data_IF_905920634349
#
_entry.id   IF_905920634349
#
_cell.length_a   1.000
_cell.length_b   1.000
_cell.length_c   1.000
_cell.angle_alpha   90.00
_cell.angle_beta   90.00
_cell.angle_gamma   90.00
#
_symmetry.space_group_name_H-M   'P 1'
#
loop_
_entity.id
_entity.type
_entity.pdbx_description
1 polymer ?
#
# COMPACT_ATOMS: atom_id res chain seq x y z
N UNK A 1 6.21 30.98 -6.40
CA UNK A 1 6.13 31.28 -7.70
C UNK A 1 5.27 30.33 -7.99
N UNK A 2 4.31 31.04 -9.10
CA UNK A 2 3.83 30.23 -9.46
C UNK A 2 4.19 29.50 -11.05
N UNK A 3 4.10 28.68 -11.15
CA UNK A 3 4.92 28.32 -12.82
C UNK A 3 3.29 27.35 -12.83
N UNK A 4 2.74 28.43 -13.94
CA UNK A 4 2.21 28.38 -15.44
C UNK A 4 2.68 27.60 -16.22
N UNK A 5 2.35 26.61 -16.90
CA UNK A 5 2.48 26.51 -18.66
C UNK A 5 2.33 24.85 -18.42
N UNK A 6 1.44 25.01 -19.68
CA UNK A 6 1.13 23.10 -19.98
C UNK A 6 -0.12 22.98 -20.95
N UNK A 7 -0.18 23.84 -22.00
CA UNK A 7 -1.82 23.79 -22.91
C UNK A 7 -1.97 22.38 -23.39
N UNK A 8 -0.64 21.30 -23.51
CA UNK A 8 -0.65 19.67 -23.39
C UNK A 8 -0.40 18.84 -22.57
N UNK A 9 -1.39 18.21 -22.35
CA UNK A 9 -1.05 17.06 -21.55
C UNK A 9 0.17 16.39 -21.74
N UNK A 10 0.87 16.14 -20.40
CA UNK A 10 2.69 15.41 -21.08
C UNK A 10 2.56 13.97 -20.57
N UNK A 11 2.43 12.94 -21.06
CA UNK A 11 2.47 11.34 -20.48
C UNK A 11 3.26 11.41 -18.91
N UNK A 12 3.20 11.25 -18.08
CA UNK A 12 3.56 10.62 -17.48
C UNK A 12 4.41 9.18 -16.93
N UNK A 13 4.44 8.67 -18.23
CA UNK A 13 5.32 7.36 -18.16
C UNK A 13 6.80 7.59 -19.77
N UNK A 14 7.97 7.25 -18.47
CA UNK A 14 9.03 7.35 -19.57
C UNK A 14 9.54 8.77 -19.27
N UNK A 15 9.07 9.56 -18.97
CA UNK A 15 9.21 11.04 -18.20
C UNK A 15 10.64 11.32 -17.60
N UNK A 16 11.73 11.29 -17.26
CA UNK A 16 12.77 11.42 -16.57
C UNK A 16 12.69 12.96 -16.11
N UNK A 17 12.21 13.88 -16.68
CA UNK A 17 12.13 15.32 -16.16
C UNK A 17 10.78 15.53 -15.66
N UNK A 18 9.76 15.00 -15.66
CA UNK A 18 8.45 14.76 -14.88
C UNK A 18 9.06 15.44 -13.12
N UNK A 19 9.78 14.85 -12.26
CA UNK A 19 10.07 14.80 -10.77
C UNK A 19 10.78 15.55 -10.68
N UNK A 20 11.78 15.80 -11.57
CA UNK A 20 12.92 16.89 -11.29
C UNK A 20 11.93 18.30 -11.51
N UNK A 21 11.37 18.18 -12.23
CA UNK A 21 10.38 19.42 -12.50
C UNK A 21 9.17 19.98 -11.63
N UNK A 22 8.81 18.91 -10.71
CA UNK A 22 7.91 19.01 -9.68
C UNK A 22 8.08 19.14 -7.93
N UNK A 23 9.62 18.79 -8.52
CA UNK A 23 11.00 18.67 -6.92
C UNK A 23 12.02 19.53 -6.96
N UNK A 24 12.11 21.00 -7.57
CA UNK A 24 13.26 21.55 -7.66
C UNK A 24 14.05 21.02 -6.75
N UNK A 25 13.16 21.17 -5.29
CA UNK A 25 14.62 20.95 -4.01
C UNK A 25 14.85 19.98 -3.71
N UNK A 26 13.93 18.76 -4.25
CA UNK A 26 14.92 17.17 -3.72
C UNK A 26 15.50 17.47 -4.87
N UNK A 27 15.63 17.70 -6.01
CA UNK A 27 16.40 17.18 -7.27
C UNK A 27 17.17 18.47 -7.85
N UNK A 28 17.97 19.53 -6.70
CA UNK A 28 18.38 20.73 -7.43
C UNK A 28 19.05 20.87 -8.95
N UNK A 29 19.35 19.88 -9.12
CA UNK A 29 20.06 19.51 -10.67
C UNK A 29 19.80 19.19 -11.69
N UNK A 30 18.04 19.16 -11.78
CA UNK A 30 17.08 18.31 -12.30
C UNK A 30 17.40 17.34 -13.17
N UNK A 31 18.46 16.45 -12.60
CA UNK A 31 18.59 15.22 -12.74
C UNK A 31 18.51 14.21 -12.39
N UNK A 32 18.35 12.41 -12.19
CA UNK A 32 18.05 11.33 -11.16
C UNK A 32 16.75 11.34 -11.66
N UNK A 33 15.53 11.80 -12.31
CA UNK A 33 14.36 11.60 -12.44
C UNK A 33 14.10 10.15 -12.33
N UNK A 34 12.40 9.67 -12.14
CA UNK A 34 12.34 8.11 -12.50
C UNK A 34 12.52 7.84 -14.13
N UNK A 35 12.78 6.67 -14.06
CA UNK A 35 12.60 6.23 -15.57
C UNK A 35 13.24 6.27 -16.97
N UNK A 36 14.48 6.62 -16.40
CA UNK A 36 15.31 7.18 -17.30
C UNK A 36 16.23 5.91 -18.32
N UNK A 37 15.72 6.19 -19.16
CA UNK A 37 16.28 5.22 -20.19
C UNK A 37 17.69 5.05 -20.59
N UNK A 38 18.65 6.34 -19.89
CA UNK A 38 20.17 6.32 -19.97
C UNK A 38 21.04 5.43 -18.88
N UNK A 39 19.73 5.17 -17.80
CA UNK A 39 20.52 4.56 -16.79
C UNK A 39 20.48 2.69 -16.57
N UNK A 40 21.88 2.67 -16.29
CA UNK A 40 21.52 0.88 -16.90
C UNK A 40 22.67 0.85 -15.09
N UNK A 41 21.74 -0.26 -14.13
CA UNK A 41 20.69 -1.14 -14.75
C UNK A 41 19.56 -0.42 -14.57
N UNK A 42 18.45 -0.79 -15.53
CA UNK A 42 17.14 -0.23 -15.58
C UNK A 42 16.49 -0.30 -13.94
N UNK A 43 16.22 0.59 -13.29
CA UNK A 43 15.43 0.76 -12.15
C UNK A 43 13.95 0.76 -12.23
N UNK A 44 12.85 0.01 -11.89
CA UNK A 44 11.59 -0.30 -11.22
C UNK A 44 11.51 1.20 -10.74
N UNK A 45 9.88 1.74 -11.13
CA UNK A 45 9.69 3.24 -10.53
C UNK A 45 9.61 2.89 -8.93
N UNK A 46 8.98 1.99 -8.02
CA UNK A 46 8.90 1.54 -6.85
C UNK A 46 10.16 1.15 -6.47
N UNK A 47 11.12 0.59 -6.97
CA UNK A 47 12.77 0.26 -6.32
C UNK A 47 13.48 1.90 -6.26
N UNK A 48 13.39 2.77 -7.23
CA UNK A 48 13.81 3.72 -7.14
C UNK A 48 13.15 5.01 -6.35
N UNK A 49 11.94 5.18 -6.25
CA UNK A 49 11.29 5.27 -4.98
C UNK A 49 11.91 4.65 -3.68
N UNK A 50 11.86 3.61 -3.24
CA UNK A 50 12.27 3.09 -2.32
C UNK A 50 13.61 3.30 -2.01
N UNK A 51 14.69 3.52 -2.55
CA UNK A 51 16.23 3.87 -2.56
C UNK A 51 16.25 5.57 -2.30
N UNK A 52 14.83 6.54 -2.94
CA UNK A 52 14.73 7.96 -2.45
C UNK A 52 14.70 8.32 -1.22
N UNK A 53 13.35 7.21 -0.48
CA UNK A 53 13.22 7.05 0.51
C UNK A 53 14.33 7.03 1.77
N UNK A 54 15.04 5.50 1.41
CA UNK A 54 16.27 5.55 2.13
C UNK A 54 17.72 6.24 2.09
N UNK A 55 17.69 7.37 0.94
CA UNK A 55 18.61 8.21 0.99
C UNK A 55 19.14 9.12 2.61
N UNK A 56 20.37 9.16 2.71
CA UNK A 56 20.63 9.83 4.22
C UNK A 56 20.11 11.23 3.93
N UNK A 57 20.01 11.78 5.33
CA UNK A 57 19.05 13.28 5.27
C UNK A 57 17.91 13.20 5.12
N UNK A 58 17.10 12.71 4.87
CA UNK A 58 15.73 12.24 4.93
C UNK A 58 15.04 13.20 4.20
N UNK A 59 15.57 14.11 3.06
CA UNK A 59 14.85 15.43 2.53
C UNK A 59 13.61 14.25 1.93
N UNK A 60 13.48 13.50 1.16
CA UNK A 60 12.53 12.83 0.20
C UNK A 60 11.65 12.08 1.57
N UNK A 61 11.21 11.52 2.22
CA UNK A 61 10.82 11.00 3.40
C UNK A 61 10.01 11.89 4.31
N UNK A 62 10.63 12.55 4.55
CA UNK A 62 10.20 14.14 5.25
C UNK A 62 9.30 15.19 4.34
N UNK A 63 9.68 15.06 3.08
CA UNK A 63 9.02 15.84 2.43
C UNK A 63 7.30 16.02 2.71
N UNK A 64 6.75 16.72 2.20
CA UNK A 64 5.41 17.01 2.57
C UNK A 64 4.28 16.50 1.67
N UNK A 65 4.92 16.41 0.28
CA UNK A 65 3.77 15.79 -1.01
C UNK A 65 4.85 14.88 -1.26
N UNK A 66 6.16 14.71 -1.33
CA UNK A 66 6.49 13.56 -2.14
C UNK A 66 6.00 11.97 -2.06
N UNK A 67 5.87 11.25 -0.73
CA UNK A 67 5.55 10.18 -0.66
C UNK A 67 4.26 10.27 -1.20
N UNK A 68 3.54 11.11 -0.66
CA UNK A 68 2.00 10.62 -1.72
C UNK A 68 1.56 11.03 -2.98
N UNK A 69 2.36 11.75 -4.17
CA UNK A 69 2.36 11.91 -5.01
C UNK A 69 3.13 10.34 -5.82
N UNK A 70 4.09 10.22 -5.56
CA UNK A 70 5.17 8.43 -5.59
C UNK A 70 3.53 7.54 -5.50
N UNK A 71 2.90 7.60 -4.67
CA UNK A 71 2.42 6.80 -4.35
C UNK A 71 1.08 6.83 -5.11
N UNK A 72 0.18 7.65 -5.44
CA UNK A 72 -0.39 7.97 -6.18
C UNK A 72 -0.58 7.46 -7.73
N UNK A 73 1.20 7.77 -8.06
CA UNK A 73 1.62 7.94 -9.35
C UNK A 73 1.35 5.84 -9.60
N UNK A 74 1.79 5.02 -8.02
CA UNK A 74 2.04 3.86 -8.17
C UNK A 74 0.94 3.30 -8.33
N UNK A 75 -0.41 3.68 -7.66
CA UNK A 75 -1.60 3.23 -8.07
C UNK A 75 -2.36 3.42 -8.82
N UNK A 76 -2.51 4.50 -9.86
CA UNK A 76 -2.47 4.94 -10.59
C UNK A 76 -2.29 3.86 -12.01
N UNK A 77 -0.99 3.68 -11.70
CA UNK A 77 -0.48 3.11 -13.04
C UNK A 77 -0.70 1.47 -12.85
N UNK A 78 -0.37 0.81 -11.56
CA UNK A 78 -0.98 -0.62 -11.14
C UNK A 78 -2.83 -0.75 -11.84
N UNK A 79 -3.31 0.54 -11.70
CA UNK A 79 -5.12 0.27 -11.96
C UNK A 79 -4.70 0.15 -13.36
N UNK A 80 -4.03 1.31 -13.97
CA UNK A 80 -3.83 1.10 -15.58
C UNK A 80 -3.82 -0.13 -16.08
N UNK A 81 -2.78 -0.59 -15.56
CA UNK A 81 -1.98 -1.90 -15.98
C UNK A 81 -3.07 -3.25 -15.90
N UNK A 82 -4.11 -3.20 -15.10
CA UNK A 82 -4.93 -4.37 -14.68
C UNK A 82 -6.38 -3.94 -15.52
N UNK A 83 -6.38 -2.69 -15.92
CA UNK A 83 -7.73 -2.38 -16.59
C UNK A 83 -7.10 -2.82 -17.90
N UNK A 84 -5.88 -2.47 -18.61
CA UNK A 84 -5.49 -3.29 -19.76
C UNK A 84 -5.84 -4.71 -20.17
N UNK A 85 -5.07 -5.16 -18.96
CA UNK A 85 -4.86 -6.43 -18.53
C UNK A 85 -6.38 -7.39 -19.02
N UNK A 86 -7.54 -6.85 -17.64
CA UNK A 86 -8.43 -7.47 -18.09
C UNK A 86 -9.47 -7.12 -19.03
N UNK A 87 -9.19 -5.90 -19.32
CA UNK A 87 -10.04 -5.34 -20.83
C UNK A 87 -9.63 -5.36 -22.00
N UNK A 88 -9.48 -6.75 -22.45
CA UNK A 88 -8.73 -6.79 -23.96
C UNK A 88 -9.12 -6.05 -24.65
N UNK A 89 -8.22 -5.53 -26.13
CA UNK A 89 -8.33 -4.26 -26.89
C UNK A 89 -9.83 -4.79 -27.48
N UNK A 90 -10.26 -5.66 -27.95
CA UNK A 90 -11.48 -5.55 -28.56
C UNK A 90 -13.28 -5.53 -27.40
N UNK A 91 -12.80 -5.62 -26.53
CA UNK A 91 -13.75 -5.84 -24.92
C UNK A 91 -13.86 -4.01 -24.50
N UNK A 92 -12.73 -3.17 -24.79
CA UNK A 92 -12.92 -2.02 -24.75
C UNK A 92 -13.24 -0.98 -24.67
N UNK A 93 -13.85 -0.41 -26.31
CA UNK A 93 -15.43 -0.09 -26.34
C UNK A 93 -16.66 -0.29 -25.94
N UNK A 94 -16.84 -1.90 -26.00
CA UNK A 94 -17.89 -2.38 -25.65
C UNK A 94 -18.46 -1.89 -23.98
N UNK A 95 -16.97 -2.18 -23.12
CA UNK A 95 -17.13 -1.84 -21.33
C UNK A 95 -17.50 0.20 -21.17
N UNK A 96 -16.31 0.95 -22.28
CA UNK A 96 -16.49 2.38 -22.14
C UNK A 96 -18.08 2.66 -22.48
N UNK A 97 -18.38 2.15 -23.65
CA UNK A 97 -20.06 2.62 -24.20
C UNK A 97 -21.29 2.41 -23.28
N UNK A 98 -20.67 0.93 -22.35
CA UNK A 98 -21.62 0.99 -20.92
C UNK A 98 -21.44 1.37 -20.13
N UNK A 99 -20.14 1.92 -20.01
CA UNK A 99 -20.16 2.98 -18.72
C UNK A 99 -20.88 4.49 -18.68
N UNK A 100 -20.66 4.61 -20.03
CA UNK A 100 -21.46 5.81 -20.62
C UNK A 100 -23.11 5.94 -20.78
N UNK A 101 -23.56 4.67 -20.60
CA UNK A 101 -24.58 4.16 -21.18
C UNK A 101 -25.49 4.21 -19.58
N UNK A 102 -24.75 3.68 -19.01
CA UNK A 102 -25.65 3.71 -17.49
C UNK A 102 -25.88 5.26 -16.77
N UNK A 103 -27.14 5.24 -16.63
CA UNK A 103 -27.49 6.23 -15.83
C UNK A 103 -27.43 6.29 -14.36
N UNK A 104 -27.18 7.47 -14.11
CA UNK A 104 -26.60 7.35 -12.20
C UNK A 104 -28.08 7.59 -11.81
N UNK A 105 -29.43 7.84 -12.54
CA UNK A 105 -30.50 7.03 -11.47
C UNK A 105 -30.55 5.75 -11.56
N UNK A 106 -30.44 4.99 -12.11
CA UNK A 106 -30.24 3.42 -11.95
C UNK A 106 -29.36 2.82 -11.05
N UNK A 107 -27.84 3.51 -11.14
CA UNK A 107 -27.30 3.26 -10.07
C UNK A 107 -27.84 3.65 -8.75
N UNK A 108 -28.52 4.68 -8.69
CA UNK A 108 -28.79 5.14 -7.02
C UNK A 108 -30.14 4.40 -6.88
N UNK A 109 -30.83 3.65 -7.96
CA UNK A 109 -32.24 2.92 -7.62
C UNK A 109 -31.57 1.29 -6.98
N UNK A 110 -30.69 0.84 -7.73
CA UNK A 110 -29.65 -0.37 -7.46
C UNK A 110 -29.60 -0.40 -5.69
N UNK A 111 -28.31 0.97 -6.01
CA UNK A 111 -27.97 1.28 -4.53
C UNK A 111 -29.20 0.70 -3.00
N UNK A 112 -30.28 1.96 -3.28
CA UNK A 112 -31.39 1.75 -2.34
C UNK A 112 -31.97 0.30 -1.97
N UNK A 113 -31.94 -0.29 -3.28
CA UNK A 113 -32.37 -1.66 -3.41
C UNK A 113 -31.83 -2.44 -2.94
N UNK A 114 -30.64 -2.58 -3.19
CA UNK A 114 -29.60 -3.45 -2.10
C UNK A 114 -29.31 -3.28 -1.20
N UNK A 115 -29.61 -2.10 -0.49
CA UNK A 115 -29.75 -1.71 0.95
C UNK A 115 -31.28 -2.43 1.74
N UNK A 116 -32.28 -2.10 0.99
CA UNK A 116 -33.44 -2.26 1.63
C UNK A 116 -33.50 -4.03 1.74
N UNK A 117 -33.75 -5.08 0.38
CA UNK A 117 -33.95 -5.85 0.14
C UNK A 117 -32.58 -6.85 0.71
N UNK A 118 -32.33 -6.71 1.25
CA UNK A 118 -30.64 -7.38 1.00
C UNK A 118 -30.19 -8.90 -0.31
N UNK A 119 -30.85 -8.76 -0.88
CA UNK A 119 -31.00 -9.58 -1.92
C UNK A 119 -31.30 -9.10 -3.05
N UNK A 120 -30.08 -9.95 -4.23
CA UNK A 120 -29.68 -9.39 -5.58
C UNK A 120 -30.91 -10.14 -6.59
N UNK A 121 -31.82 -11.03 -6.43
CA UNK A 121 -32.28 -12.29 -6.99
C UNK A 121 -33.38 -11.76 -8.01
N UNK A 122 -34.10 -9.81 -7.85
CA UNK A 122 -35.06 -9.36 -8.49
C UNK A 122 -34.62 -8.14 -9.33
N UNK A 123 -32.91 -8.55 -10.23
CA UNK A 123 -33.14 -7.31 -11.08
C UNK A 123 -33.56 -7.35 -11.81
N UNK A 124 -33.90 -6.08 -12.61
CA UNK A 124 -34.55 -5.11 -14.19
C UNK A 124 -32.84 -5.61 -14.94
N UNK A 125 -33.36 -5.84 -16.26
CA UNK A 125 -32.04 -6.00 -16.89
C UNK A 125 -31.05 -4.67 -16.97
N UNK A 126 -31.45 -3.53 -16.59
CA UNK A 126 -30.56 -2.23 -16.91
C UNK A 126 -29.96 -2.04 -15.59
N UNK A 127 -30.16 -3.24 -14.25
CA UNK A 127 -29.48 -3.04 -13.29
C UNK A 127 -28.64 -4.50 -13.04
N UNK A 128 -29.17 -5.42 -13.96
CA UNK A 128 -28.26 -6.70 -14.05
C UNK A 128 -26.98 -6.19 -14.87
N UNK A 129 -27.27 -5.30 -16.10
CA UNK A 129 -25.96 -5.12 -16.68
C UNK A 129 -25.05 -3.50 -15.88
N UNK A 130 -25.41 -3.15 -14.98
CA UNK A 130 -24.77 -2.31 -14.10
C UNK A 130 -24.07 -3.31 -13.15
N UNK A 131 -24.93 -4.42 -12.45
CA UNK A 131 -23.99 -5.29 -11.94
C UNK A 131 -22.87 -6.06 -12.34
N UNK A 132 -23.20 -6.94 -13.68
CA UNK A 132 -22.18 -7.04 -14.07
C UNK A 132 -20.71 -6.06 -14.99
N UNK A 133 -21.70 -4.83 -14.94
CA UNK A 133 -20.06 -4.28 -15.10
C UNK A 133 -19.02 -4.31 -13.81
N UNK A 134 -19.99 -4.06 -12.81
CA UNK A 134 -19.33 -3.81 -11.49
C UNK A 134 -18.87 -5.23 -11.20
N UNK A 135 -18.93 -6.11 -11.41
CA UNK A 135 -18.37 -7.37 -10.88
C UNK A 135 -16.71 -7.57 -11.89
N UNK A 136 -16.55 -6.55 -13.32
CA UNK A 136 -15.62 -6.78 -14.44
C UNK A 136 -15.07 -6.09 -13.40
N UNK A 137 -15.52 -4.63 -13.22
CA UNK A 137 -14.47 -3.63 -12.35
C UNK A 137 -13.90 -4.32 -10.97
N UNK A 138 -14.85 -4.72 -10.10
CA UNK A 138 -14.19 -5.45 -9.31
C UNK A 138 -12.96 -6.32 -9.01
N UNK A 139 -13.13 -7.22 -10.32
CA UNK A 139 -12.01 -8.53 -10.91
C UNK A 139 -10.60 -7.32 -11.59
N UNK A 140 -10.95 -6.03 -11.55
CA UNK A 140 -9.43 -5.24 -12.45
C UNK A 140 -9.22 -4.48 -10.76
N UNK A 141 -10.26 -4.16 -9.84
CA UNK A 141 -9.02 -3.73 -8.57
C UNK A 141 -8.99 -4.68 -7.41
N UNK A 142 -8.84 -5.93 -7.85
CA UNK A 142 -8.46 -6.91 -6.89
C UNK A 142 -7.07 -6.78 -7.08
N UNK A 143 -6.31 -6.62 -7.28
CA UNK A 143 -5.09 -6.13 -7.61
C UNK A 143 -3.96 -4.81 -6.95
N UNK A 144 -5.24 -3.53 -6.90
CA UNK A 144 -5.12 -2.07 -6.28
C UNK A 144 -5.10 -2.60 -4.25
N UNK A 145 -3.77 -2.03 -4.05
CA UNK A 145 -3.73 -2.25 -2.11
C UNK A 145 -4.74 -1.42 -2.36
N UNK A 146 -5.91 -1.81 -1.25
CA UNK A 146 -6.63 -1.27 -0.36
C UNK A 146 -8.25 -1.08 -0.70
N UNK A 147 -8.12 -1.79 -2.21
CA UNK A 147 -9.78 -2.00 -2.60
C UNK A 147 -10.19 -2.85 -2.24
N UNK A 148 -11.20 -2.60 -2.48
CA UNK A 148 -12.38 -3.85 -2.19
C UNK A 148 -12.32 -5.30 -2.29
N UNK A 149 -11.82 -5.25 -3.82
CA UNK A 149 -10.97 -6.09 -4.63
C UNK A 149 -10.40 -6.87 -3.94
N UNK A 150 -9.34 -6.66 -3.50
CA UNK A 150 -7.97 -6.68 -2.63
C UNK A 150 -8.48 -7.30 -1.47
N UNK A 151 -9.29 -6.76 -0.53
CA UNK A 151 -9.79 -6.85 0.67
C UNK A 151 -10.70 -8.70 0.58
N UNK A 152 -11.40 -8.81 -0.48
CA UNK A 152 -12.10 -9.75 -0.80
C UNK A 152 -11.17 -10.80 -1.50
N UNK A 153 -9.76 -10.75 -1.91
CA UNK A 153 -8.64 -11.77 -2.39
C UNK A 153 -8.24 -11.96 -1.14
N UNK A 154 -7.57 -11.15 -0.33
CA UNK A 154 -7.06 -11.23 0.99
C UNK A 154 -7.84 -12.21 2.27
N UNK A 155 -9.61 -12.37 2.02
CA UNK A 155 -10.08 -12.84 2.89
C UNK A 155 -10.27 -14.54 2.09
N UNK A 156 -10.33 -14.56 0.50
CA UNK A 156 -10.16 -15.79 0.22
C UNK A 156 -9.02 -16.62 0.65
N UNK A 157 -7.77 -16.03 0.38
CA UNK A 157 -6.62 -16.31 1.07
C UNK A 157 -6.87 -17.47 2.17
N UNK A 158 -7.20 -16.38 3.33
CA UNK A 158 -7.50 -17.02 4.89
C UNK A 158 -7.93 -18.72 4.74
N UNK A 159 -9.35 -17.91 3.90
CA UNK A 159 -9.87 -19.20 3.74
C UNK A 159 -9.16 -20.67 3.10
N UNK A 160 -8.28 -20.74 2.15
CA UNK A 160 -7.48 -21.52 1.64
C UNK A 160 -6.42 -22.08 2.75
N UNK A 161 -6.30 -20.65 3.57
CA UNK A 161 -5.37 -21.87 4.75
C UNK A 161 -5.91 -21.99 5.62
N UNK A 162 -7.21 -21.93 5.97
CA UNK A 162 -8.28 -22.52 6.88
C UNK A 162 -8.31 -24.05 6.15
N UNK A 163 -8.47 -24.17 4.88
CA UNK A 163 -8.81 -25.38 4.26
C UNK A 163 -7.28 -26.46 4.07
N UNK A 164 -6.36 -25.76 4.26
CA UNK A 164 -5.05 -26.65 4.40
C UNK A 164 -4.25 -27.06 5.31
N UNK A 165 -3.95 -26.12 6.74
CA UNK A 165 -3.40 -26.05 7.86
C UNK A 165 -4.51 -26.45 8.87
N UNK A 166 -5.79 -26.03 8.28
CA UNK A 166 -7.10 -26.39 9.87
C UNK A 166 -7.46 -25.00 9.93
N UNK A 167 -8.22 -24.89 11.21
CA UNK A 167 -8.15 -23.60 12.19
C UNK A 167 -7.60 -23.03 12.75
N UNK A 168 -7.24 -22.05 12.61
CA UNK A 168 -6.12 -20.90 13.18
C UNK A 168 -6.52 -21.13 14.87
N UNK A 169 -5.58 -21.69 15.66
CA UNK A 169 -5.56 -21.52 16.87
C UNK A 169 -4.90 -20.22 17.85
N UNK A 170 -4.99 -19.01 16.65
CA UNK A 170 -4.57 -17.86 17.60
C UNK A 170 -5.27 -17.02 15.99
N UNK A 171 -5.66 -16.08 16.61
CA UNK A 171 -6.42 -14.61 16.13
C UNK A 171 -5.70 -13.57 16.65
N UNK A 172 -5.16 -12.35 16.31
CA UNK A 172 -4.68 -11.32 17.00
C UNK A 172 -4.11 -9.87 16.19
N UNK A 173 -4.41 -9.12 16.72
CA UNK A 173 -4.43 -7.76 16.28
C UNK A 173 -3.04 -7.14 16.33
N UNK A 174 -1.99 -7.20 16.04
CA UNK A 174 -0.46 -6.13 16.66
C UNK A 174 -0.73 -5.11 16.31
N UNK A 175 -0.99 -4.35 17.56
CA UNK A 175 -0.46 -2.62 17.06
C UNK A 175 0.38 -2.11 18.29
N UNK A 176 1.72 -2.29 17.81
CA UNK A 176 2.70 -1.47 18.41
C UNK A 176 2.47 0.11 18.49
N UNK A 177 2.64 0.88 19.63
CA UNK A 177 2.19 1.83 20.24
C UNK A 177 3.73 2.94 19.24
N UNK A 178 3.89 3.31 18.31
CA UNK A 178 5.10 4.13 17.69
C UNK A 178 5.14 5.59 18.64
N UNK A 179 4.47 6.01 18.79
CA UNK A 179 4.21 7.45 19.99
C UNK A 179 5.16 7.01 21.30
N UNK A 180 4.74 5.82 21.93
CA UNK A 180 5.19 5.33 22.91
C UNK A 180 6.54 4.58 23.34
N UNK A 181 7.26 4.08 21.91
CA UNK A 181 8.20 3.10 22.17
C UNK A 181 9.21 4.31 21.53
N UNK A 182 10.41 4.07 22.45
CA UNK A 182 11.82 4.48 22.53
C UNK A 182 12.18 3.78 21.56
N UNK A 183 12.50 2.71 20.96
CA UNK A 183 12.87 2.21 19.31
C UNK A 183 12.30 3.56 18.16
N UNK A 184 11.14 3.06 18.14
CA UNK A 184 10.70 4.52 17.37
C UNK A 184 11.65 5.95 17.51
N UNK A 185 12.04 6.11 18.15
CA UNK A 185 12.86 7.31 18.72
C UNK A 185 14.48 6.78 17.76
N UNK A 186 14.67 5.62 18.27
CA UNK A 186 15.63 5.66 17.81
C UNK A 186 15.86 5.05 15.80
N UNK A 187 14.64 4.83 15.29
CA UNK A 187 14.96 4.45 14.10
C UNK A 187 14.54 6.24 13.72
N UNK A 188 13.36 6.73 14.45
CA UNK A 188 13.85 8.30 13.66
C UNK A 188 15.10 9.34 13.75
N UNK A 189 16.16 8.68 14.09
CA UNK A 189 17.55 9.38 14.25
C UNK A 189 17.57 10.31 15.15
N UNK A 190 16.94 9.52 16.40
CA UNK A 190 17.61 10.24 18.13
C UNK A 190 18.71 9.44 18.74
N UNK A 191 19.67 10.33 18.57
CA UNK A 191 21.54 9.12 18.83
C UNK A 191 21.20 9.77 20.64
N UNK A 192 20.25 10.10 21.08
CA UNK A 192 20.63 10.39 22.75
C UNK A 192 19.39 9.27 23.20
N UNK A 193 18.60 8.69 22.70
CA UNK A 193 17.92 7.25 23.12
C UNK A 193 18.79 6.07 23.30
N UNK A 194 18.96 6.18 24.49
CA UNK A 194 19.89 4.59 25.16
C UNK A 194 19.26 3.67 25.19
N UNK A 195 19.30 2.34 24.31
CA UNK A 195 18.30 1.59 24.46
C UNK A 195 18.53 -0.21 25.40
N UNK A 196 20.22 0.64 25.68
CA UNK A 196 20.30 -0.49 26.85
C UNK A 196 19.59 -0.36 27.86
N UNK A 197 19.45 1.22 28.61
CA UNK A 197 18.61 1.07 29.66
C UNK A 197 17.52 0.46 29.69
N UNK A 198 17.12 0.14 31.00
CA UNK A 198 15.73 -1.00 31.24
C UNK A 198 14.49 0.08 31.12
N UNK A 199 14.66 1.73 31.25
CA UNK A 199 13.59 2.59 30.99
C UNK A 199 14.31 3.82 30.44
N UNK A 200 14.87 3.94 29.20
CA UNK A 200 15.29 4.39 28.33
C UNK A 200 14.41 5.80 28.86
N UNK A 201 14.85 7.03 28.40
CA UNK A 201 14.43 8.77 28.96
C UNK A 201 13.80 9.06 27.41
N UNK A 202 12.73 9.53 26.94
CA UNK A 202 11.98 9.73 25.48
C UNK A 202 11.75 11.32 25.72
N UNK A 203 11.99 11.86 24.74
CA UNK A 203 10.96 12.92 24.44
C UNK A 203 9.86 13.37 25.36
N UNK A 204 9.79 14.64 25.09
CA UNK A 204 8.39 14.69 25.56
C UNK A 204 6.85 14.16 25.01
N UNK A 205 5.82 13.91 25.25
CA UNK A 205 4.81 13.58 24.54
C UNK A 205 4.64 14.02 23.38
N UNK A 206 4.80 15.61 23.38
CA UNK A 206 4.12 16.24 22.07
C UNK A 206 5.30 16.17 21.15
N UNK A 207 6.43 15.84 21.38
CA UNK A 207 7.68 15.50 20.52
C UNK A 207 7.78 14.42 19.67
N UNK A 208 7.58 13.05 19.82
CA UNK A 208 7.03 12.08 20.24
C UNK A 208 6.39 11.80 19.03
N UNK A 209 5.15 12.52 19.06
CA UNK A 209 3.65 12.34 18.08
C UNK A 209 3.96 13.33 16.94
N UNK A 210 4.92 14.59 16.93
CA UNK A 210 5.53 15.00 16.22
C UNK A 210 6.12 14.48 15.22
N UNK A 211 7.18 13.31 15.64
CA UNK A 211 8.32 12.78 14.93
C UNK A 211 7.53 11.27 14.26
N UNK A 212 6.80 10.89 14.76
CA UNK A 212 5.78 10.01 13.85
C UNK A 212 5.21 9.98 13.00
N UNK A 213 4.62 11.69 12.95
CA UNK A 213 3.84 12.53 12.24
C UNK A 213 4.43 13.03 10.72
N UNK A 214 5.91 13.37 11.29
CA UNK A 214 6.84 13.88 10.36
C UNK A 214 7.42 12.69 9.32
N UNK A 215 8.08 12.14 10.24
CA UNK A 215 8.85 10.71 9.43
C UNK A 215 7.83 9.26 9.25
N UNK A 216 6.43 9.28 8.26
CA UNK A 216 5.98 8.50 8.21
C UNK A 216 6.51 6.88 7.49
N UNK A 217 7.82 7.46 7.30
CA UNK A 217 9.23 6.19 6.47
C UNK A 217 9.53 5.37 8.04
N UNK A 218 9.76 6.06 8.94
CA UNK A 218 10.55 5.67 10.09
C UNK A 218 9.63 5.03 10.68
N UNK A 219 7.87 5.22 10.95
CA UNK A 219 7.01 4.22 11.41
C UNK A 219 6.58 3.40 10.83
N UNK A 220 6.54 3.34 9.42
CA UNK A 220 6.73 2.03 8.58
C UNK A 220 7.61 1.09 8.92
N UNK A 221 9.07 1.41 9.05
CA UNK A 221 10.17 0.56 9.62
C UNK A 221 9.85 -0.14 10.73
N UNK A 222 9.31 1.38 11.93
CA UNK A 222 9.54 0.62 13.40
C UNK A 222 8.05 -0.81 12.97
N UNK A 223 7.04 -0.11 12.42
CA UNK A 223 6.22 -1.04 12.68
C UNK A 223 6.70 -2.80 12.07
N UNK A 224 7.25 -2.74 11.18
CA UNK A 224 7.97 -3.50 10.26
C UNK A 224 8.90 -4.35 11.49
N UNK A 225 9.65 -3.52 12.25
CA UNK A 225 10.97 -4.03 12.98
C UNK A 225 9.98 -4.78 14.18
N UNK A 226 8.92 -4.48 14.75
CA UNK A 226 8.25 -4.50 15.85
C UNK A 226 7.58 -6.18 15.84
N UNK A 227 6.81 -6.42 14.18
CA UNK A 227 6.17 -7.61 14.22
C UNK A 227 7.23 -8.62 14.04
N UNK A 228 8.08 -8.10 13.20
CA UNK A 228 9.39 -8.96 12.82
C UNK A 228 10.18 -9.89 13.62
N UNK A 229 10.36 -8.65 15.05
CA UNK A 229 10.92 -8.83 16.00
C UNK A 229 10.05 -9.55 17.02
N UNK A 230 8.50 -9.42 16.90
CA UNK A 230 7.69 -10.41 17.75
C UNK A 230 7.73 -12.25 17.27
N UNK A 231 7.97 -12.12 15.61
CA UNK A 231 7.73 -13.30 15.03
C UNK A 231 9.12 -14.18 15.19
N UNK A 232 10.01 -13.36 15.03
CA UNK A 232 11.84 -14.21 15.10
C UNK A 232 11.86 -14.36 16.54
N UNK A 233 11.27 -13.77 17.57
CA UNK A 233 11.89 -13.78 19.31
C UNK A 233 11.06 -14.39 19.77
N UNK A 234 9.75 -14.04 19.66
CA UNK A 234 8.64 -14.38 20.71
C UNK A 234 8.01 -15.82 20.53
N UNK A 235 7.85 -15.95 18.82
CA UNK A 235 7.13 -16.72 18.00
C UNK A 235 8.05 -18.20 17.48
N UNK A 236 9.65 -17.70 17.61
CA UNK A 236 10.40 -18.64 17.06
C UNK A 236 10.49 -18.75 15.38
N UNK A 237 9.66 -18.50 14.63
CA UNK A 237 10.01 -17.99 13.22
C UNK A 237 11.05 -17.91 12.60
N UNK A 238 11.39 -18.77 11.15
CA UNK A 238 12.71 -18.22 10.92
C UNK A 238 11.56 -17.87 9.20
N UNK A 239 12.45 -16.56 8.85
CA UNK A 239 11.83 -15.86 7.63
C UNK A 239 12.56 -16.10 6.78
N UNK A 240 13.71 -17.16 6.94
CA UNK A 240 14.58 -16.85 5.64
C UNK A 240 14.46 -18.48 4.79
N UNK A 241 13.89 -19.30 5.99
CA UNK A 241 13.62 -20.80 6.06
C UNK A 241 11.82 -21.24 5.67
N UNK A 242 11.60 -19.76 5.94
CA UNK A 242 9.84 -19.49 6.25
C UNK A 242 9.27 -21.05 7.04
N UNK A 243 9.64 -21.37 8.10
CA UNK A 243 9.64 -22.35 9.30
C UNK A 243 9.64 -21.97 10.82
N UNK A 244 9.19 -22.68 11.37
CA UNK A 244 9.55 -22.63 12.65
C UNK A 244 11.11 -22.81 13.24
N UNK A 245 11.59 -22.15 13.97
CA UNK A 245 13.16 -22.32 14.60
C UNK A 245 12.90 -23.88 15.53
N UNK A 246 14.17 -24.52 15.81
CA UNK A 246 13.90 -25.88 16.00
C UNK A 246 13.92 -26.03 17.53
N UNK A 247 13.61 -24.76 18.48
CA UNK A 247 13.53 -24.93 19.59
C UNK A 247 11.75 -24.02 19.63
N UNK A 248 11.15 -24.01 18.23
CA UNK A 248 9.79 -23.40 18.65
C UNK A 248 9.42 -21.76 19.01
N UNK A 249 8.84 -21.45 19.55
CA UNK A 249 8.85 -20.10 20.56
C UNK A 249 7.98 -20.45 21.63
N UNK A 250 6.88 -19.36 21.97
CA UNK A 250 6.15 -19.33 23.34
C UNK A 250 4.68 -19.83 22.79
N UNK A 251 4.18 -19.73 21.74
CA UNK A 251 3.53 -20.59 21.37
C UNK A 251 3.59 -22.37 20.67
N UNK A 252 4.83 -23.13 21.06
CA UNK A 252 5.16 -24.07 20.24
C UNK A 252 5.76 -24.19 18.64
N UNK A 253 5.61 -24.67 17.78
CA UNK A 253 5.92 -24.68 17.04
C UNK A 253 4.84 -24.46 15.35
N UNK A 254 5.03 -23.02 15.06
CA UNK A 254 3.99 -22.48 14.20
C UNK A 254 4.19 -23.48 13.06
N UNK A 255 2.99 -24.33 12.03
CA UNK A 255 2.82 -24.46 10.86
C UNK A 255 2.65 -23.43 10.30
N UNK A 256 2.19 -22.73 10.33
CA UNK A 256 2.17 -21.66 9.51
C UNK A 256 1.15 -20.04 9.90
N UNK A 257 1.50 -19.18 9.68
CA UNK A 257 0.64 -17.79 9.82
C UNK A 257 0.40 -16.87 8.49
N UNK A 258 -0.93 -16.30 8.63
CA UNK A 258 -0.62 -15.30 6.97
C UNK A 258 -1.22 -14.32 8.35
N UNK A 259 -0.65 -13.04 7.64
CA UNK A 259 -0.81 -11.82 8.12
C UNK A 259 -1.11 -10.67 7.33
N UNK A 260 -1.44 -9.61 7.61
CA UNK A 260 -2.06 -8.52 6.63
C UNK A 260 -1.82 -7.56 6.99
N UNK A 261 -0.91 -6.40 7.18
CA UNK A 261 -1.38 -4.97 7.43
C UNK A 261 -1.91 -3.96 6.40
N UNK A 262 -2.94 -2.82 6.87
CA UNK A 262 -3.71 -2.11 6.18
C UNK A 262 -2.70 -0.71 6.32
#
# INVERSE_FOLDING_TARGET
MILQTGNKPISEYFNPSLFPGMYPTLFPYGICGFEDERRNPKLSLELQAEYLLDLDGGLFRMHWSFIFVVFNLIQRRKVHFQTHLAVGRKNFHKIANQIINISSTILLQLSRKIETEKTINNLTPSESQAMSLLSQVKTITSHVPGSSGAKLRMRNEIKSYFGYFGMPHLYFTFNPSAVHSPVMQVIFGDDTIDLGLRHPSVPEPHIRAVRVAVDPVASADFFEFSWRALFSTLFGWDFEKNRSKHGGGVLGHIRAFYGTSE
#
